data_IF_346435373326
#
_entry.id   IF_346435373326
#
_cell.length_a   1.000
_cell.length_b   1.000
_cell.length_c   1.000
_cell.angle_alpha   90.00
_cell.angle_beta   90.00
_cell.angle_gamma   90.00
#
_symmetry.space_group_name_H-M   'P 1'
#
loop_
_entity.id
_entity.type
_entity.pdbx_description
1 polymer ?
#
# COMPACT_ATOMS: atom_id res chain seq x y z
N UNK A 1 -25.13 -21.70 -21.99
CA UNK A 1 -23.92 -20.45 -22.14
C UNK A 1 -24.67 -19.30 -21.58
N UNK A 2 -24.80 -19.13 -20.26
CA UNK A 2 -24.35 -17.50 -20.13
C UNK A 2 -24.22 -17.98 -18.21
N UNK A 3 -23.09 -17.52 -17.81
CA UNK A 3 -22.63 -17.46 -16.17
C UNK A 3 -21.41 -16.62 -15.98
N UNK A 4 -20.91 -16.76 -16.77
CA UNK A 4 -19.70 -15.40 -16.68
C UNK A 4 -19.92 -13.87 -16.63
N UNK A 5 -21.16 -13.62 -16.94
CA UNK A 5 -21.74 -12.33 -17.06
C UNK A 5 -21.45 -12.03 -14.95
N UNK A 6 -22.55 -12.80 -14.31
CA UNK A 6 -22.72 -12.42 -13.04
C UNK A 6 -21.65 -12.50 -12.22
N UNK A 7 -20.74 -13.29 -12.55
CA UNK A 7 -19.57 -13.72 -11.61
C UNK A 7 -18.50 -12.27 -11.81
N UNK A 8 -18.58 -11.61 -13.18
CA UNK A 8 -18.09 -10.54 -13.90
C UNK A 8 -18.10 -9.25 -13.12
N UNK A 9 -19.46 -8.98 -13.21
CA UNK A 9 -19.95 -8.01 -11.84
C UNK A 9 -20.32 -8.02 -10.39
N UNK A 10 -20.29 -9.23 -10.06
CA UNK A 10 -20.05 -9.13 -8.53
C UNK A 10 -18.23 -8.87 -7.83
N UNK A 11 -17.30 -9.72 -8.89
CA UNK A 11 -15.89 -9.13 -8.35
C UNK A 11 -15.97 -7.72 -8.61
N UNK A 12 -15.91 -7.37 -9.76
CA UNK A 12 -15.73 -5.39 -10.13
C UNK A 12 -16.54 -5.11 -8.77
N UNK A 13 -17.76 -5.11 -8.17
CA UNK A 13 -18.48 -4.50 -7.08
C UNK A 13 -17.54 -4.85 -5.82
N UNK A 14 -16.99 -5.84 -5.74
CA UNK A 14 -16.26 -5.88 -4.37
C UNK A 14 -14.69 -5.40 -4.29
N UNK A 15 -13.99 -5.51 -5.87
CA UNK A 15 -13.31 -4.46 -5.57
C UNK A 15 -13.04 -3.48 -5.75
N UNK A 16 -14.25 -2.72 -6.35
CA UNK A 16 -14.44 -1.02 -5.72
C UNK A 16 -14.66 -1.32 -4.11
N UNK A 17 -15.86 -2.06 -3.46
CA UNK A 17 -15.98 -1.95 -2.03
C UNK A 17 -14.32 -2.26 -1.18
N UNK A 18 -12.96 -2.08 -1.91
CA UNK A 18 -12.09 -2.34 -1.28
C UNK A 18 -11.36 -0.60 -0.94
N UNK A 19 -11.74 0.14 -2.01
CA UNK A 19 -11.32 1.63 -2.10
C UNK A 19 -12.41 2.81 -1.20
N UNK A 20 -12.24 2.35 0.40
CA UNK A 20 -13.70 2.60 1.18
C UNK A 20 -13.44 4.05 1.42
N UNK A 21 -12.12 4.53 1.83
CA UNK A 21 -11.77 5.95 1.97
C UNK A 21 -12.34 6.49 0.65
N UNK A 22 -12.49 6.11 -0.69
CA UNK A 22 -12.72 7.44 -2.17
C UNK A 22 -14.23 7.10 -2.49
N UNK A 23 -15.20 5.46 -1.75
CA UNK A 23 -16.39 5.34 -1.89
C UNK A 23 -17.25 5.45 -1.08
N UNK A 24 -16.88 5.98 0.14
CA UNK A 24 -17.73 5.92 1.22
C UNK A 24 -16.99 6.96 2.32
N UNK A 25 -16.65 8.26 1.38
CA UNK A 25 -15.58 9.07 2.30
C UNK A 25 -16.02 9.09 4.02
N UNK A 26 -17.47 9.64 4.54
CA UNK A 26 -17.96 10.00 5.40
C UNK A 26 -17.52 8.66 6.26
N UNK A 27 -17.62 7.57 6.17
CA UNK A 27 -17.57 6.10 7.32
C UNK A 27 -16.80 6.35 7.63
N UNK A 28 -17.36 5.40 9.01
CA UNK A 28 -16.44 5.51 10.06
C UNK A 28 -14.85 4.55 9.98
N UNK A 29 -15.29 4.07 9.17
CA UNK A 29 -13.82 2.84 8.73
C UNK A 29 -12.80 4.69 7.60
N UNK A 30 -13.12 4.95 6.95
CA UNK A 30 -12.65 5.83 6.34
C UNK A 30 -12.09 7.15 7.66
N UNK A 31 -13.04 7.29 8.23
CA UNK A 31 -12.22 8.53 9.43
C UNK A 31 -11.08 7.58 10.31
N UNK A 32 -11.28 6.28 10.16
CA UNK A 32 -10.08 5.24 10.97
C UNK A 32 -8.76 5.83 10.10
N UNK A 33 -9.07 5.70 8.32
CA UNK A 33 -7.93 5.67 7.76
C UNK A 33 -6.73 7.40 7.96
N UNK A 34 -8.19 8.30 7.97
CA UNK A 34 -7.84 9.59 8.35
C UNK A 34 -7.37 9.74 9.70
N UNK A 35 -7.23 8.95 10.75
CA UNK A 35 -7.03 8.90 12.01
C UNK A 35 -5.05 8.10 11.84
N UNK A 36 -5.11 7.01 10.85
CA UNK A 36 -4.32 6.52 10.98
C UNK A 36 -3.21 7.29 10.30
N UNK A 37 -3.56 8.24 9.17
CA UNK A 37 -2.96 9.12 8.18
C UNK A 37 -2.13 10.01 8.67
N UNK A 38 -2.39 10.48 10.04
CA UNK A 38 -2.77 11.51 11.15
C UNK A 38 -1.31 11.23 12.15
N UNK A 39 -1.48 9.98 12.32
CA UNK A 39 -0.39 9.29 13.54
C UNK A 39 0.82 9.09 12.69
N UNK A 40 0.82 9.00 11.23
CA UNK A 40 2.04 8.76 10.76
C UNK A 40 2.68 10.25 10.53
N UNK A 41 2.05 11.14 10.25
CA UNK A 41 2.55 12.47 10.03
C UNK A 41 3.31 13.02 11.31
N UNK A 42 2.04 12.46 12.79
CA UNK A 42 2.82 12.96 13.73
C UNK A 42 4.19 12.20 14.20
N UNK A 43 4.15 10.75 14.04
CA UNK A 43 5.48 9.88 13.67
C UNK A 43 6.29 10.46 12.91
N UNK A 44 6.47 10.96 12.10
CA UNK A 44 7.09 11.51 10.97
C UNK A 44 7.26 13.25 10.92
N UNK A 45 7.02 13.97 11.64
CA UNK A 45 7.27 15.43 11.69
C UNK A 45 8.55 16.05 12.01
N UNK A 46 9.35 15.37 12.15
CA UNK A 46 10.78 15.50 12.50
C UNK A 46 11.54 14.68 11.12
N UNK A 47 10.77 14.14 10.26
CA UNK A 47 11.85 13.59 9.25
C UNK A 47 10.92 13.77 7.76
N UNK A 48 11.42 14.52 6.66
CA UNK A 48 11.26 14.22 5.12
C UNK A 48 10.47 13.21 4.89
N UNK A 49 9.34 12.54 5.15
CA UNK A 49 8.97 11.73 5.09
C UNK A 49 8.37 11.50 3.32
N UNK A 50 9.45 11.12 2.55
CA UNK A 50 9.16 10.67 0.73
C UNK A 50 8.50 9.55 0.82
N UNK A 51 8.95 8.64 1.48
CA UNK A 51 8.50 7.23 1.33
C UNK A 51 7.96 5.73 2.26
N UNK A 52 6.93 5.29 2.07
CA UNK A 52 6.57 4.60 2.95
C UNK A 52 6.00 3.29 2.72
N UNK A 53 6.80 2.28 3.07
CA UNK A 53 6.28 0.82 2.51
C UNK A 53 5.24 0.22 3.43
N UNK A 54 3.94 -0.49 2.94
CA UNK A 54 3.21 -1.01 3.93
C UNK A 54 3.53 -2.99 3.66
N UNK A 55 3.68 -3.77 4.24
CA UNK A 55 3.82 -5.18 4.54
C UNK A 55 2.75 -5.81 5.51
N UNK A 56 2.90 -6.83 5.78
CA UNK A 56 2.04 -7.47 6.77
C UNK A 56 3.11 -8.94 7.16
N UNK A 57 2.58 -9.58 8.29
CA UNK A 57 3.03 -10.70 8.77
C UNK A 57 3.21 -11.67 7.99
N UNK A 58 1.66 -11.99 7.62
CA UNK A 58 1.21 -13.06 6.72
C UNK A 58 0.22 -12.58 5.77
N UNK A 59 0.25 -13.27 4.39
CA UNK A 59 -1.04 -12.97 3.14
C UNK A 59 -2.04 -13.11 3.80
N UNK A 60 -3.20 -12.34 3.44
CA UNK A 60 -4.41 -12.04 3.34
C UNK A 60 -4.80 -11.04 4.91
N UNK A 61 -3.54 -10.56 5.16
CA UNK A 61 -3.89 -9.87 6.56
C UNK A 61 -4.78 -7.91 6.35
N UNK A 62 -4.41 -8.44 5.12
CA UNK A 62 -5.42 -6.66 4.45
C UNK A 62 -4.27 -5.74 4.25
N UNK A 63 -3.14 -5.50 3.81
CA UNK A 63 -1.95 -4.80 3.35
C UNK A 63 -2.37 -3.94 2.20
N UNK A 64 -2.48 -4.60 1.19
CA UNK A 64 -2.83 -4.14 -0.13
C UNK A 64 -4.42 -2.81 -0.20
N UNK A 65 -4.89 -3.67 0.60
CA UNK A 65 -6.40 -2.91 1.21
C UNK A 65 -5.96 -1.62 1.99
N UNK A 66 -4.82 -1.83 3.40
CA UNK A 66 -4.47 -0.67 3.77
C UNK A 66 -3.63 0.31 2.73
N UNK A 67 -3.06 0.28 2.30
CA UNK A 67 -1.92 0.65 1.57
C UNK A 67 -2.96 1.79 0.38
N UNK A 68 -3.63 1.30 -0.28
CA UNK A 68 -4.64 1.69 -1.28
C UNK A 68 -5.33 2.92 -0.75
N UNK A 69 -5.97 2.53 0.73
CA UNK A 69 -6.87 3.44 1.49
C UNK A 69 -5.98 4.56 1.89
N UNK A 70 -4.46 4.08 2.74
CA UNK A 70 -4.01 5.27 3.04
C UNK A 70 -3.87 6.36 1.56
N UNK A 71 -2.94 5.86 0.45
CA UNK A 71 -2.77 6.61 -0.40
C UNK A 71 -3.94 7.46 -0.98
N UNK A 72 -5.56 6.92 -0.83
CA UNK A 72 -7.06 7.32 -1.15
C UNK A 72 -6.41 9.17 0.09
N UNK A 73 -6.29 8.78 1.39
CA UNK A 73 -6.54 9.75 2.05
C UNK A 73 -5.23 10.45 2.60
N UNK A 74 -4.54 10.42 1.80
CA UNK A 74 -3.22 11.52 1.53
C UNK A 74 -3.18 12.27 0.71
N UNK A 75 -3.75 11.53 -0.41
CA UNK A 75 -4.11 12.65 -1.89
C UNK A 75 -5.71 13.25 -1.51
N UNK A 76 -6.36 13.05 -0.59
CA UNK A 76 -7.52 13.96 -0.61
C UNK A 76 -7.00 14.96 0.64
N UNK A 77 -5.85 14.45 0.97
CA UNK A 77 -5.28 15.86 2.16
C UNK A 77 -4.55 17.40 0.72
N UNK A 78 -4.65 16.24 -0.32
CA UNK A 78 -3.82 17.32 -1.22
C UNK A 78 -2.29 17.07 -1.51
N UNK A 79 -1.93 16.17 -0.78
CA UNK A 79 -0.65 15.29 -1.42
C UNK A 79 -0.26 14.86 -3.10
N UNK A 80 0.72 15.21 -3.71
CA UNK A 80 0.62 14.26 -4.81
C UNK A 80 1.22 12.83 -4.74
N UNK A 81 0.29 11.79 -4.70
CA UNK A 81 0.56 10.60 -4.20
C UNK A 81 0.76 9.56 -4.96
N UNK A 82 2.27 8.97 -5.27
CA UNK A 82 2.63 7.42 -6.34
C UNK A 82 2.22 6.98 -5.07
N UNK A 83 1.33 5.53 -5.74
CA UNK A 83 0.99 4.15 -4.98
C UNK A 83 1.79 3.35 -5.90
N UNK A 84 2.99 2.18 -5.89
CA UNK A 84 3.53 1.15 -5.99
C UNK A 84 3.10 0.17 -6.05
N UNK A 85 2.41 -0.62 -6.65
CA UNK A 85 2.37 -2.05 -6.38
C UNK A 85 4.03 -3.12 -6.71
N UNK A 86 4.36 -3.07 -5.62
CA UNK A 86 5.72 -3.90 -5.27
C UNK A 86 5.38 -5.53 -5.01
N UNK A 87 4.29 -6.15 -4.97
CA UNK A 87 3.96 -7.27 -4.34
C UNK A 87 4.01 -8.23 -6.09
N UNK A 88 5.42 -8.07 -6.28
CA UNK A 88 5.51 -9.10 -7.75
C UNK A 88 5.45 -10.35 -7.87
N UNK A 89 4.83 -10.91 -6.56
CA UNK A 89 4.89 -12.08 -7.00
C UNK A 89 2.84 -12.84 -6.70
N UNK A 90 2.40 -11.32 -6.30
CA UNK A 90 1.01 -11.51 -5.91
C UNK A 90 0.19 -10.38 -6.20
N UNK A 91 0.50 -9.44 -7.52
CA UNK A 91 0.34 -8.29 -7.91
C UNK A 91 -1.56 -7.93 -7.63
N UNK A 92 -2.05 -6.98 -6.86
CA UNK A 92 -3.51 -7.18 -6.44
C UNK A 92 -3.96 -6.04 -6.89
N UNK A 93 -3.24 -4.53 -6.83
CA UNK A 93 -3.79 -3.29 -6.56
C UNK A 93 -4.45 -2.94 -8.22
N UNK A 94 -3.92 -3.05 -9.10
CA UNK A 94 -4.29 -2.86 -10.26
C UNK A 94 -6.06 -3.10 -10.25
N UNK A 95 -6.49 -4.36 -10.06
CA UNK A 95 -7.96 -4.44 -9.87
C UNK A 95 -8.82 -3.97 -8.86
N UNK A 96 -7.94 -3.29 -8.06
CA UNK A 96 -8.83 -2.14 -7.12
C UNK A 96 -8.94 -1.03 -7.96
N UNK A 97 -8.14 -0.40 -8.64
CA UNK A 97 -8.07 0.97 -9.32
C UNK A 97 -8.52 0.73 -10.58
N UNK A 98 -9.06 -0.66 -10.71
CA UNK A 98 -9.54 -0.98 -12.38
C UNK A 98 -8.49 -0.34 -13.33
N UNK A 99 -7.44 -0.61 -13.40
CA UNK A 99 -6.40 -0.52 -14.26
C UNK A 99 -5.66 -1.58 -14.89
N UNK A 100 -5.17 -1.25 -16.30
CA UNK A 100 -4.21 -2.23 -16.48
C UNK A 100 -3.37 -2.76 -15.75
N UNK A 101 -2.33 -3.94 -16.15
CA UNK A 101 -1.17 -4.45 -15.71
C UNK A 101 -0.60 -5.20 -16.44
N UNK A 102 -0.66 -3.86 -17.52
CA UNK A 102 0.32 -4.37 -19.05
C UNK A 102 1.89 -4.26 -18.79
N UNK A 103 1.80 -2.78 -18.55
CA UNK A 103 3.57 -2.16 -18.58
C UNK A 103 2.99 -1.31 -16.81
N UNK A 104 4.20 -1.75 -16.19
CA UNK A 104 4.15 -1.34 -14.68
C UNK A 104 5.60 -1.18 -13.66
N UNK A 105 5.98 -1.40 -12.78
CA UNK A 105 7.31 -1.95 -12.24
C UNK A 105 8.45 -2.58 -12.96
N UNK A 106 7.67 -3.75 -13.07
CA UNK A 106 8.95 -4.53 -13.60
C UNK A 106 9.13 -4.00 -14.83
N UNK A 107 8.88 -3.25 -15.97
CA UNK A 107 8.79 -2.73 -17.27
C UNK A 107 9.70 -1.66 -16.71
N UNK A 108 9.63 -0.69 -16.04
CA UNK A 108 11.00 0.30 -15.28
C UNK A 108 11.60 -0.46 -15.07
N UNK A 109 12.05 -1.11 -14.33
CA UNK A 109 13.10 -1.66 -13.47
C UNK A 109 14.39 -2.66 -14.33
N UNK A 110 13.35 -3.15 -15.62
CA UNK A 110 14.16 -3.75 -16.60
C UNK A 110 14.59 -2.94 -17.74
N UNK A 111 14.00 -1.33 -17.96
CA UNK A 111 14.52 -0.61 -18.66
C UNK A 111 13.91 -0.57 -19.66
N UNK A 112 13.02 -1.45 -19.61
CA UNK A 112 11.86 -1.51 -21.14
C UNK A 112 11.34 -0.30 -21.70
N UNK A 113 10.75 0.23 -20.65
CA UNK A 113 9.78 1.54 -20.56
C UNK A 113 10.42 2.72 -19.25
N UNK A 114 10.10 4.03 -19.71
CA UNK A 114 10.44 5.05 -19.26
C UNK A 114 8.99 5.03 -17.81
N UNK A 115 9.75 5.76 -16.64
CA UNK A 115 8.91 5.78 -15.16
C UNK A 115 7.30 6.20 -15.61
N UNK A 116 7.74 7.68 -16.12
CA UNK A 116 6.17 8.20 -16.67
C UNK A 116 5.05 7.89 -18.17
N UNK A 117 5.91 7.15 -18.47
CA UNK A 117 5.22 6.43 -19.41
C UNK A 117 4.21 5.46 -18.99
N UNK A 118 4.87 4.59 -17.51
CA UNK A 118 4.18 3.79 -17.13
C UNK A 118 3.25 3.49 -15.75
N UNK A 119 3.34 4.86 -15.54
CA UNK A 119 2.13 5.25 -14.31
C UNK A 119 1.17 6.08 -15.03
N UNK A 120 0.25 5.72 -14.40
CA UNK A 120 -1.27 5.90 -14.71
C UNK A 120 -2.42 6.55 -13.87
N UNK A 121 -2.71 7.25 -14.33
CA UNK A 121 -3.83 8.12 -13.29
C UNK A 121 -4.66 7.54 -12.74
N UNK A 122 -5.56 7.75 -11.44
CA UNK A 122 -6.76 6.58 -10.66
C UNK A 122 -7.96 8.07 -10.97
N UNK A 123 -8.91 7.06 -10.17
CA UNK A 123 -10.62 8.03 -10.11
C UNK A 123 -10.42 9.39 -9.14
N UNK A 124 -8.87 8.86 -8.40
CA UNK A 124 -8.65 9.75 -6.97
C UNK A 124 -7.75 10.85 -7.44
N UNK A 125 -8.22 12.75 -7.20
CA UNK A 125 -7.65 13.66 -7.38
C UNK A 125 -6.44 13.32 -6.91
N UNK A 126 -5.17 13.62 -7.15
CA UNK A 126 -3.60 13.35 -6.60
C UNK A 126 -2.93 12.26 -6.47
N UNK A 127 -3.83 10.99 -6.67
CA UNK A 127 -3.51 9.64 -6.71
C UNK A 127 -2.92 9.12 -8.14
N UNK A 128 -1.79 8.91 -7.86
CA UNK A 128 -1.31 8.56 -9.31
C UNK A 128 -0.87 6.71 -8.93
N UNK A 129 -1.05 5.59 -10.04
CA UNK A 129 -0.62 4.51 -9.71
C UNK A 129 0.33 4.04 -10.94
N UNK A 130 1.28 2.82 -10.09
CA UNK A 130 2.38 2.13 -11.11
C UNK A 130 2.60 0.86 -10.30
N UNK A 131 1.37 -0.58 -11.34
CA UNK A 131 0.93 -1.89 -11.05
C UNK A 131 2.65 -2.17 -11.44
N UNK A 132 2.47 -3.53 -10.56
CA UNK A 132 3.65 -4.16 -10.95
C UNK A 132 4.15 -4.46 -12.35
N UNK A 133 3.13 -4.61 -13.44
CA UNK A 133 3.38 -4.97 -14.72
C UNK A 133 3.64 -6.31 -14.67
N UNK A 134 4.17 -7.42 -15.90
CA UNK A 134 4.15 -8.47 -15.87
C UNK A 134 5.09 -9.38 -14.78
N UNK A 135 4.71 -10.42 -14.16
CA UNK A 135 5.40 -11.21 -12.99
C UNK A 135 6.86 -11.43 -13.30
N UNK A 136 7.86 -11.20 -12.73
CA UNK A 136 9.08 -11.46 -13.27
C UNK A 136 9.56 -12.87 -12.41
N UNK A 137 10.79 -13.12 -13.08
CA UNK A 137 11.34 -14.47 -12.74
C UNK A 137 11.86 -14.37 -11.54
N UNK A 138 12.81 -12.99 -11.06
CA UNK A 138 13.63 -12.45 -10.28
C UNK A 138 13.53 -11.25 -9.54
N UNK A 139 12.07 -11.05 -8.56
CA UNK A 139 11.70 -10.20 -7.71
C UNK A 139 12.49 -9.54 -6.96
N UNK A 140 13.01 -10.17 -6.06
CA UNK A 140 14.17 -9.89 -4.82
C UNK A 140 15.48 -9.24 -5.63
N UNK A 141 15.75 -9.70 -6.82
CA UNK A 141 16.84 -8.90 -7.63
C UNK A 141 16.63 -7.74 -7.89
N UNK A 142 15.77 -7.32 -8.53
CA UNK A 142 15.07 -6.57 -9.43
C UNK A 142 14.52 -5.01 -8.36
N UNK A 143 13.91 -5.58 -6.76
CA UNK A 143 14.05 -5.01 -5.69
C UNK A 143 15.00 -4.12 -5.15
N UNK A 144 16.04 -4.60 -5.00
CA UNK A 144 17.21 -4.67 -4.87
C UNK A 144 18.28 -3.87 -5.82
N UNK A 145 18.26 -3.82 -6.80
CA UNK A 145 18.99 -2.84 -8.06
C UNK A 145 19.02 -1.43 -7.77
N UNK A 146 20.07 -1.29 -8.51
CA UNK A 146 20.36 0.01 -8.70
C UNK A 146 19.12 0.54 -9.54
N UNK A 147 18.31 -0.11 -10.64
CA UNK A 147 17.41 0.82 -11.27
C UNK A 147 16.05 1.02 -10.57
N UNK A 148 15.64 -0.01 -9.26
CA UNK A 148 14.99 0.69 -8.17
C UNK A 148 15.06 1.81 -7.52
N UNK A 149 16.40 2.06 -6.89
CA UNK A 149 16.91 3.51 -6.47
C UNK A 149 16.86 4.77 -7.53
N UNK A 150 17.29 4.25 -9.07
CA UNK A 150 16.74 5.29 -9.79
C UNK A 150 15.60 5.98 -9.50
N UNK A 151 14.62 4.35 -10.06
CA UNK A 151 12.97 4.75 -9.84
C UNK A 151 12.66 5.84 -8.86
N UNK A 152 13.01 4.94 -7.41
CA UNK A 152 12.80 5.96 -6.43
C UNK A 152 13.24 7.56 -6.20
N UNK A 153 14.15 7.48 -6.70
CA UNK A 153 14.46 9.19 -6.75
C UNK A 153 13.85 10.01 -8.06
N UNK A 154 13.08 9.22 -9.11
CA UNK A 154 12.80 9.98 -9.72
C UNK A 154 11.52 10.04 -9.37
N UNK A 155 10.64 9.42 -8.67
CA UNK A 155 9.48 9.32 -8.27
C UNK A 155 9.47 10.22 -7.00
N UNK A 156 10.69 10.55 -6.22
CA UNK A 156 10.59 11.90 -5.02
C UNK A 156 10.50 13.07 -5.76
N UNK A 157 11.50 13.39 -7.27
CA UNK A 157 11.42 14.57 -7.54
C UNK A 157 10.08 15.25 -8.25
N UNK A 158 8.99 13.83 -8.17
CA UNK A 158 7.66 13.83 -9.26
C UNK A 158 6.54 13.97 -8.03
N UNK A 159 6.77 13.65 -6.94
CA UNK A 159 5.58 13.32 -5.99
C UNK A 159 5.97 13.58 -4.47
N UNK A 160 4.91 14.12 -3.65
CA UNK A 160 5.19 14.34 -2.11
C UNK A 160 4.90 13.20 -1.35
N UNK A 161 4.79 11.94 -1.65
CA UNK A 161 4.79 10.57 -0.98
C UNK A 161 4.53 9.46 -2.51
N UNK A 162 5.36 8.76 -2.06
CA UNK A 162 5.08 7.11 -2.54
C UNK A 162 5.17 6.07 -1.25
N UNK A 163 3.80 5.74 -1.85
CA UNK A 163 3.63 4.19 -1.10
C UNK A 163 3.40 3.37 -1.91
N UNK A 164 4.19 2.40 -0.82
CA UNK A 164 4.61 0.80 -1.82
C UNK A 164 3.91 -0.42 -0.81
N UNK A 165 3.12 -1.05 -1.58
CA UNK A 165 2.46 -2.44 -1.37
C UNK A 165 3.56 -3.40 -1.41
N UNK A 166 3.79 -3.95 -0.43
CA UNK A 166 4.76 -4.91 -0.39
C UNK A 166 4.24 -6.49 0.35
N UNK A 167 4.80 -7.42 -0.40
CA UNK A 167 4.15 -9.37 0.06
C UNK A 167 4.81 -8.99 1.53
N UNK A 168 4.45 -10.46 2.21
CA UNK A 168 4.01 -10.71 3.52
C UNK A 168 5.63 -10.62 3.48
N UNK A 169 6.47 -10.26 5.11
CA UNK A 169 7.58 -10.00 5.15
C UNK A 169 7.98 -11.25 5.74
N UNK A 170 7.23 -12.15 6.41
CA UNK A 170 7.45 -13.45 6.69
C UNK A 170 7.96 -14.70 5.32
N UNK A 171 7.10 -14.33 5.05
CA UNK A 171 7.01 -15.26 3.40
C UNK A 171 8.52 -14.94 2.25
N UNK A 172 8.55 -13.56 2.30
CA UNK A 172 9.64 -13.73 1.41
C UNK A 172 10.64 -12.19 1.60
N UNK A 173 11.92 -11.87 1.46
CA UNK A 173 12.74 -10.92 1.93
C UNK A 173 12.35 -9.79 0.81
N UNK A 174 11.57 -9.49 0.39
CA UNK A 174 11.13 -8.35 -0.64
C UNK A 174 11.01 -7.34 0.32
N UNK A 175 9.61 -7.43 1.43
CA UNK A 175 9.65 -5.90 2.08
C UNK A 175 10.89 -5.57 2.63
N UNK A 176 11.84 -6.36 3.58
CA UNK A 176 13.31 -6.23 3.56
C UNK A 176 13.86 -5.36 2.88
N UNK A 177 14.23 -6.06 1.81
CA UNK A 177 14.84 -5.40 0.85
C UNK A 177 14.28 -3.86 0.77
N UNK A 178 13.31 -3.84 0.54
CA UNK A 178 12.77 -2.11 0.36
C UNK A 178 12.56 -1.66 1.81
N UNK A 179 12.60 -2.39 2.93
CA UNK A 179 12.79 -1.32 3.90
C UNK A 179 13.90 -0.41 4.25
N UNK A 180 15.04 -0.88 4.09
CA UNK A 180 16.17 -0.39 4.10
C UNK A 180 16.61 0.72 3.01
N UNK A 181 15.49 0.95 2.25
CA UNK A 181 16.01 2.00 0.85
C UNK A 181 14.94 2.98 1.17
N UNK A 182 13.67 2.88 1.91
CA UNK A 182 12.67 3.89 2.10
C UNK A 182 12.68 4.44 3.51
N UNK A 183 12.42 5.45 3.66
CA UNK A 183 12.31 5.98 5.33
C UNK A 183 11.60 5.94 6.14
N UNK A 184 10.15 4.89 5.67
CA UNK A 184 9.45 4.34 6.83
C UNK A 184 8.56 3.40 6.38
N UNK A 185 8.23 2.24 7.44
CA UNK A 185 7.49 1.15 7.78
C UNK A 185 6.08 1.04 7.86
N UNK A 186 5.29 0.47 7.56
CA UNK A 186 4.09 0.41 8.64
C UNK A 186 3.55 -1.39 8.36
N UNK A 187 3.65 -1.94 9.25
CA UNK A 187 2.96 -3.56 9.58
C UNK A 187 1.72 -3.07 9.85
N UNK A 188 0.75 -4.28 8.95
CA UNK A 188 -0.37 -4.47 9.03
C UNK A 188 -0.48 -5.96 9.55
N UNK A 189 -1.59 -5.97 10.89
CA UNK A 189 -1.73 -7.06 11.59
C UNK A 189 -3.18 -7.42 11.37
N UNK A 190 -3.75 -8.69 11.50
CA UNK A 190 -5.09 -8.94 11.14
C UNK A 190 -5.61 -9.32 12.74
N UNK A 191 -7.01 -8.76 13.46
CA UNK A 191 -6.95 -9.00 14.46
C UNK A 191 -7.56 -10.38 14.67
N UNK A 192 -7.16 -11.03 15.34
CA UNK A 192 -7.29 -12.35 15.92
C UNK A 192 -7.21 -13.13 15.11
N UNK A 193 -6.60 -12.85 13.92
CA UNK A 193 -5.55 -13.86 13.20
C UNK A 193 -4.12 -13.69 13.22
N UNK A 194 -3.91 -12.40 13.01
CA UNK A 194 -1.99 -12.61 13.20
C UNK A 194 -1.89 -13.25 14.73
N UNK A 195 -1.19 -14.20 15.05
CA UNK A 195 -0.05 -14.46 16.13
C UNK A 195 0.71 -13.53 16.53
N UNK A 196 0.75 -13.26 17.76
CA UNK A 196 1.81 -12.53 18.69
C UNK A 196 3.25 -12.54 18.07
N UNK A 197 3.56 -14.37 17.91
CA UNK A 197 5.19 -14.06 17.67
C UNK A 197 5.41 -14.38 16.32
N UNK A 198 4.50 -14.17 15.53
CA UNK A 198 4.47 -13.56 13.99
C UNK A 198 4.61 -12.32 13.88
N UNK A 199 3.75 -11.83 14.30
CA UNK A 199 3.93 -10.13 14.28
C UNK A 199 5.08 -9.50 14.63
N UNK A 200 5.61 -10.21 16.06
CA UNK A 200 7.27 -10.00 16.55
C UNK A 200 8.08 -10.21 16.17
N UNK A 201 7.85 -11.29 15.40
CA UNK A 201 9.38 -11.65 13.94
C UNK A 201 9.05 -10.81 12.97
N UNK A 202 7.71 -10.78 12.22
CA UNK A 202 7.86 -9.48 11.27
C UNK A 202 8.57 -7.92 11.46
N UNK A 203 8.24 -7.78 12.62
CA UNK A 203 9.11 -6.61 13.41
C UNK A 203 10.55 -6.73 13.44
N UNK A 204 10.63 -7.92 14.19
CA UNK A 204 12.53 -7.69 13.81
C UNK A 204 13.08 -8.34 12.29
N UNK A 205 12.12 -8.69 11.56
CA UNK A 205 12.67 -8.38 10.36
C UNK A 205 13.24 -6.80 9.92
N UNK A 206 11.87 -5.93 10.03
CA UNK A 206 12.23 -4.73 9.85
C UNK A 206 13.23 -3.86 10.25
N UNK A 207 13.41 -4.40 11.35
CA UNK A 207 14.20 -3.62 12.73
C UNK A 207 15.47 -3.92 11.91
N UNK A 208 15.69 -5.24 11.57
CA UNK A 208 17.26 -5.86 11.20
C UNK A 208 17.67 -5.71 9.69
N UNK A 209 16.77 -5.07 9.28
CA UNK A 209 16.79 -4.47 7.76
C UNK A 209 17.18 -3.01 7.90
N UNK A 210 17.43 -2.65 9.54
CA UNK A 210 17.31 -1.15 9.44
C UNK A 210 16.56 -0.21 8.49
N UNK A 211 15.32 -0.53 8.41
CA UNK A 211 14.07 -0.30 8.17
C UNK A 211 13.39 0.65 9.55
N UNK A 212 13.13 1.77 9.71
CA UNK A 212 11.93 2.51 10.65
C UNK A 212 10.81 2.08 10.86
N UNK A 213 9.93 1.91 11.60
CA UNK A 213 8.59 1.13 11.39
C UNK A 213 7.90 1.64 12.48
N UNK A 214 7.16 3.19 11.51
CA UNK A 214 6.53 3.98 12.54
C UNK A 214 5.50 3.56 13.25
N UNK A 215 5.03 1.95 12.96
CA UNK A 215 4.11 1.80 13.68
C UNK A 215 3.36 0.41 13.05
N UNK A 216 1.94 0.21 13.95
CA UNK A 216 1.42 -1.39 13.59
C UNK A 216 -0.54 -0.31 13.52
N UNK A 217 -1.09 -1.44 12.24
CA UNK A 217 -2.15 -1.34 11.72
C UNK A 217 -2.63 -2.30 11.79
N UNK A 218 -3.64 -2.69 13.40
CA UNK A 218 -4.65 -3.29 13.41
C UNK A 218 -6.02 -3.52 12.28
N UNK A 219 -6.00 -4.77 12.10
CA UNK A 219 -6.72 -4.76 10.63
C UNK A 219 -7.93 -5.42 11.05
N UNK A 220 -9.22 -5.52 10.67
CA UNK A 220 -10.71 -6.21 11.11
C UNK A 220 -10.60 -6.55 12.42
N UNK A 221 -10.41 -5.56 13.05
CA UNK A 221 -11.26 -5.37 14.10
C UNK A 221 -12.80 -5.29 14.63
N UNK A 222 -13.41 -6.14 15.27
CA UNK A 222 -14.63 -5.77 15.57
C UNK A 222 -14.88 -4.82 16.11
N UNK A 223 -15.68 -3.76 15.60
CA UNK A 223 -16.33 -2.39 16.81
C UNK A 223 -16.57 -2.97 18.00
N UNK A 224 -16.10 -1.94 18.92
CA UNK A 224 -16.50 -2.25 20.31
C UNK A 224 -17.19 -0.61 20.00
N UNK A 225 -18.89 -0.80 20.23
CA UNK A 225 -19.74 0.24 19.98
C UNK A 225 -19.48 1.47 21.12
N UNK A 226 -18.73 1.44 21.68
CA UNK A 226 -18.69 2.04 23.21
C UNK A 226 -18.10 3.57 22.62
N UNK A 227 -16.98 4.25 22.16
CA UNK A 227 -15.69 5.32 22.59
C UNK A 227 -16.00 6.45 21.19
N UNK A 228 -17.09 5.80 19.99
CA UNK A 228 -16.94 6.87 19.21
C UNK A 228 -17.75 7.91 19.13
N UNK A 229 -18.93 7.55 19.64
CA UNK A 229 -20.00 8.89 19.87
C UNK A 229 -19.98 10.12 20.68
N UNK A 230 -18.52 10.92 20.79
CA UNK A 230 -18.58 11.71 20.83
C UNK A 230 -18.04 13.02 19.99
N UNK A 231 -18.42 13.26 19.27
CA UNK A 231 -18.18 14.59 18.56
C UNK A 231 -19.56 14.56 17.34
N UNK A 232 -20.71 15.31 17.70
CA UNK A 232 -21.96 15.54 16.64
C UNK A 232 -22.43 16.09 17.39
N UNK A 233 -23.23 17.19 18.75
CA UNK A 233 -23.56 18.17 18.61
C UNK A 233 -23.48 19.11 18.21
N UNK A 234 -23.90 19.78 17.19
CA UNK A 234 -23.83 21.29 16.97
C UNK A 234 -24.38 21.08 14.96
#
# INVERSE_FOLDING_TARGET
>A
MVLKSLFKKKKNHRQRRQLIAHQQPKSPISEQYRNIRTNIEFAAVDTNLQSLIVTSANSGEGKTITAANMAVVFAQQGKKVLLIDADMRKPALHQMFQVDNIFGLTNVLTQSKHLETCIQKTSVDNLHFLSCGPIPPNPAELLGSKSMQELLTQAYSMYDLVIIDMPPILAVTDAQIMANQCDASVLVVRSESTEKGAAVKAKGLLESAKGKLLGVVLNDCEREQSLYYYHGAN
#
